data_IF_129683180305
#
_entry.id   IF_129683180305
#
_cell.length_a   1.000
_cell.length_b   1.000
_cell.length_c   1.000
_cell.angle_alpha   90.00
_cell.angle_beta   90.00
_cell.angle_gamma   90.00
#
_symmetry.space_group_name_H-M   'P 1'
#
loop_
_entity.id
_entity.type
_entity.pdbx_description
1 polymer ?
#
# COMPACT_ATOMS: atom_id res chain seq x y z
N UNK A 1 69.55 -21.14 24.91
CA UNK A 1 68.70 -21.44 24.22
C UNK A 1 67.20 -21.50 24.76
N UNK A 2 66.71 -21.76 26.03
CA UNK A 2 65.80 -22.01 26.64
C UNK A 2 65.44 -20.44 27.20
N UNK A 3 66.24 -19.45 27.22
CA UNK A 3 65.87 -18.08 27.96
C UNK A 3 65.47 -17.65 26.36
N UNK A 4 65.09 -17.47 25.45
CA UNK A 4 65.11 -17.10 24.01
C UNK A 4 63.79 -17.79 23.92
N UNK A 5 63.46 -18.65 24.07
CA UNK A 5 62.35 -19.58 23.56
C UNK A 5 61.11 -18.92 24.93
N UNK A 6 61.64 -18.51 25.78
CA UNK A 6 60.55 -18.07 27.36
C UNK A 6 59.97 -16.50 26.88
N UNK A 7 61.11 -15.67 26.41
CA UNK A 7 61.22 -14.50 26.24
C UNK A 7 59.85 -14.27 24.82
N UNK A 8 60.17 -14.78 23.65
CA UNK A 8 58.74 -15.61 22.85
C UNK A 8 57.78 -15.55 22.78
N UNK A 9 57.48 -16.65 23.97
CA UNK A 9 56.25 -16.85 24.54
C UNK A 9 55.68 -15.77 24.99
N UNK A 10 56.12 -15.00 26.03
CA UNK A 10 55.88 -13.96 26.94
C UNK A 10 55.48 -12.77 25.90
N UNK A 11 56.08 -12.57 24.78
CA UNK A 11 55.82 -11.58 23.75
C UNK A 11 54.58 -12.03 23.59
N UNK A 12 54.39 -13.26 22.91
CA UNK A 12 53.10 -13.95 22.26
C UNK A 12 52.54 -14.18 23.36
N UNK A 13 52.18 -14.16 24.29
CA UNK A 13 51.06 -14.12 25.29
C UNK A 13 50.60 -12.53 25.87
N UNK A 14 51.67 -11.84 25.86
CA UNK A 14 51.46 -10.28 26.48
C UNK A 14 50.40 -9.38 25.18
N UNK A 15 50.79 -10.23 23.44
CA UNK A 15 50.34 -10.25 22.37
C UNK A 15 48.70 -10.37 22.25
N UNK A 16 48.48 -11.52 22.54
CA UNK A 16 47.40 -11.89 22.67
C UNK A 16 46.31 -11.76 23.71
N UNK A 17 47.14 -10.95 24.79
CA UNK A 17 46.06 -10.62 26.16
C UNK A 17 45.82 -9.27 25.82
N UNK A 18 46.81 -8.27 24.71
CA UNK A 18 46.15 -7.55 24.66
C UNK A 18 44.89 -6.94 23.29
N UNK A 19 45.12 -8.19 22.51
CA UNK A 19 44.39 -8.22 21.66
C UNK A 19 43.21 -8.49 22.08
N UNK A 20 42.74 -10.04 22.77
CA UNK A 20 41.63 -10.07 23.51
C UNK A 20 41.23 -9.04 24.60
N UNK A 21 42.24 -8.28 25.36
CA UNK A 21 41.35 -7.11 25.61
C UNK A 21 40.65 -5.84 24.79
N UNK A 22 41.49 -5.98 23.69
CA UNK A 22 40.80 -4.84 22.16
C UNK A 22 39.56 -5.61 22.35
N UNK A 23 39.50 -6.88 21.61
CA UNK A 23 38.91 -7.21 20.81
C UNK A 23 37.13 -7.48 22.07
N UNK A 24 37.78 -7.79 23.45
CA UNK A 24 36.46 -7.11 24.07
C UNK A 24 36.00 -6.17 24.40
N UNK A 25 36.71 -4.89 24.54
CA UNK A 25 36.20 -3.75 24.72
C UNK A 25 35.30 -3.32 23.25
N UNK A 26 35.44 -4.36 22.25
CA UNK A 26 34.50 -3.65 20.87
C UNK A 26 33.29 -4.60 21.27
N UNK A 27 33.23 -5.35 21.29
CA UNK A 27 32.05 -6.07 21.84
C UNK A 27 30.77 -4.98 22.35
N UNK A 28 30.80 -4.70 22.83
CA UNK A 28 29.26 -3.30 23.64
C UNK A 28 29.13 -2.57 22.38
N UNK A 29 30.42 -2.20 21.16
CA UNK A 29 29.97 -1.46 20.26
C UNK A 29 29.53 -1.99 18.97
N UNK A 30 29.75 -3.76 18.97
CA UNK A 30 28.85 -4.62 18.02
C UNK A 30 27.77 -4.63 18.45
N UNK A 31 27.25 -5.01 19.93
CA UNK A 31 26.01 -5.24 20.08
C UNK A 31 25.23 -4.34 20.34
N UNK A 32 25.81 -3.42 20.41
CA UNK A 32 24.84 -1.57 20.46
C UNK A 32 24.17 -1.68 18.90
N UNK A 33 25.82 -1.72 18.11
CA UNK A 33 25.52 -1.29 16.47
C UNK A 33 24.29 -2.61 16.04
N UNK A 34 24.08 -3.59 16.63
CA UNK A 34 22.97 -4.75 16.07
C UNK A 34 22.09 -4.72 16.68
N UNK A 35 21.58 -3.99 18.08
CA UNK A 35 20.22 -3.35 18.85
C UNK A 35 19.58 -2.24 17.31
N UNK A 36 20.56 -1.45 17.21
CA UNK A 36 20.20 -0.36 16.46
C UNK A 36 19.77 -0.76 15.38
N UNK A 37 20.42 -2.12 14.52
CA UNK A 37 19.98 -1.76 13.47
C UNK A 37 18.70 -3.23 13.54
N UNK A 38 18.46 -3.73 14.61
CA UNK A 38 17.32 -4.30 14.48
C UNK A 38 15.76 -3.59 14.73
N UNK A 39 16.38 -2.01 15.80
CA UNK A 39 15.45 -1.59 15.75
C UNK A 39 14.63 -0.99 14.60
N UNK A 40 16.06 -0.35 13.45
CA UNK A 40 15.50 0.31 12.11
C UNK A 40 14.82 -0.79 11.45
N UNK A 41 15.46 -2.17 11.55
CA UNK A 41 14.36 -3.11 10.50
C UNK A 41 13.16 -3.52 10.82
N UNK A 42 12.74 -3.06 12.25
CA UNK A 42 11.55 -3.15 12.82
C UNK A 42 10.30 -2.19 12.39
N UNK A 43 11.24 -0.28 12.39
CA UNK A 43 10.63 0.29 12.15
C UNK A 43 10.28 0.08 10.61
N UNK A 44 11.11 0.02 9.89
CA UNK A 44 11.06 -0.28 8.19
C UNK A 44 9.93 -1.47 7.88
N UNK A 45 9.97 -2.64 8.82
CA UNK A 45 8.59 -3.70 8.93
C UNK A 45 7.53 -2.79 9.29
N UNK A 46 7.00 -2.08 10.10
CA UNK A 46 6.20 -1.70 10.65
C UNK A 46 5.02 0.02 9.21
N UNK A 47 6.64 0.08 8.72
CA UNK A 47 6.09 1.64 7.96
C UNK A 47 5.51 0.18 6.97
N UNK A 48 6.35 -0.92 5.97
CA UNK A 48 5.98 -1.26 5.04
C UNK A 48 4.28 -2.36 5.42
N UNK A 49 3.63 -2.41 6.76
CA UNK A 49 2.74 -3.10 6.50
C UNK A 49 1.65 -1.62 6.64
N UNK A 50 2.27 -0.41 7.30
CA UNK A 50 1.10 0.68 7.31
C UNK A 50 1.01 1.27 6.11
N UNK A 51 2.08 1.11 5.04
CA UNK A 51 2.08 1.08 3.37
C UNK A 51 1.14 0.47 2.61
N UNK A 52 1.17 -1.01 3.17
CA UNK A 52 0.56 -1.84 2.28
C UNK A 52 -1.31 -2.14 3.09
N UNK A 53 -1.66 -1.70 4.07
CA UNK A 53 -2.76 -1.53 4.86
C UNK A 53 -3.38 0.07 3.94
N UNK A 54 -2.23 0.65 3.73
CA UNK A 54 -3.16 1.91 2.84
C UNK A 54 -3.10 1.98 1.26
N UNK A 55 -2.37 1.36 1.27
CA UNK A 55 -2.52 0.69 -0.85
C UNK A 55 -4.27 -0.25 -0.87
N UNK A 56 -3.81 -1.38 -0.01
CA UNK A 56 -5.33 -1.91 -0.17
C UNK A 56 -6.78 -1.27 0.29
N UNK A 57 -6.74 -0.59 1.39
CA UNK A 57 -7.78 0.27 1.29
C UNK A 57 -8.12 1.20 0.17
N UNK A 58 -6.81 1.62 -0.67
CA UNK A 58 -6.96 2.75 -1.95
C UNK A 58 -7.08 2.08 -3.00
N UNK A 59 -6.93 0.68 -2.81
CA UNK A 59 -7.57 -0.18 -3.73
C UNK A 59 -9.00 -0.67 -3.75
N UNK A 60 -9.17 -0.68 -2.35
CA UNK A 60 -10.64 -1.16 -2.12
C UNK A 60 -11.51 0.05 -2.44
N UNK A 61 -11.07 1.11 -2.34
CA UNK A 61 -11.84 2.24 -2.44
C UNK A 61 -11.97 2.29 -4.36
N UNK A 62 -11.00 2.38 -4.97
CA UNK A 62 -11.07 2.51 -6.40
C UNK A 62 -11.69 1.63 -6.98
N UNK A 63 -11.51 0.57 -6.39
CA UNK A 63 -12.15 -0.62 -7.14
C UNK A 63 -13.99 -0.11 -7.88
N UNK A 64 -14.59 0.89 -6.54
CA UNK A 64 -16.11 1.01 -6.56
C UNK A 64 -16.37 1.86 -7.64
N UNK A 65 -15.34 2.76 -7.69
CA UNK A 65 -14.98 3.47 -8.92
C UNK A 65 -14.49 3.77 -10.03
N UNK A 66 -13.86 2.44 -10.38
CA UNK A 66 -13.45 2.08 -12.25
C UNK A 66 -14.79 2.13 -12.85
N UNK A 67 -14.41 2.74 -13.98
CA UNK A 67 -15.80 2.28 -15.10
C UNK A 67 -16.17 1.04 -15.55
N UNK A 68 -15.88 0.01 -15.16
CA UNK A 68 -16.22 -1.14 -15.42
C UNK A 68 -17.72 -1.02 -13.91
N UNK A 69 -17.06 -1.02 -12.85
CA UNK A 69 -18.31 -1.12 -11.67
C UNK A 69 -19.11 -0.12 -12.20
N UNK A 70 -18.96 0.97 -12.59
CA UNK A 70 -19.99 2.34 -12.74
C UNK A 70 -20.99 2.29 -14.34
N UNK A 71 -20.49 1.43 -14.95
CA UNK A 71 -21.57 1.26 -15.99
C UNK A 71 -22.09 -0.42 -15.16
N UNK A 72 -21.79 -1.51 -14.63
CA UNK A 72 -22.43 -2.42 -13.89
C UNK A 72 -23.41 -1.85 -12.97
N UNK A 73 -23.03 -0.75 -12.45
CA UNK A 73 -24.55 -0.05 -11.09
C UNK A 73 -25.21 0.43 -12.37
N UNK A 74 -24.78 1.35 -13.32
CA UNK A 74 -25.84 1.85 -13.99
C UNK A 74 -26.81 1.00 -15.12
N UNK A 75 -26.33 -0.47 -15.48
CA UNK A 75 -27.28 -1.63 -15.99
C UNK A 75 -28.01 -1.52 -14.75
N UNK A 76 -28.04 -1.89 -13.65
CA UNK A 76 -28.78 -2.51 -13.00
C UNK A 76 -30.09 -1.69 -12.32
N UNK A 77 -29.32 -0.19 -12.56
CA UNK A 77 -30.31 0.45 -12.10
C UNK A 77 -30.84 1.47 -13.61
N UNK A 78 -30.66 0.81 -14.81
CA UNK A 78 -31.65 0.72 -16.19
C UNK A 78 -32.43 -0.13 -15.69
N UNK A 79 -32.11 -1.47 -15.44
CA UNK A 79 -33.21 -2.66 -15.69
C UNK A 79 -34.44 -2.48 -14.26
N UNK A 80 -33.78 -2.34 -13.24
CA UNK A 80 -34.96 -1.70 -12.26
C UNK A 80 -35.65 -0.69 -12.53
N UNK A 81 -35.57 0.59 -13.28
CA UNK A 81 -36.53 1.25 -13.89
C UNK A 81 -37.22 0.77 -14.91
N UNK A 82 -36.73 -0.08 -15.98
CA UNK A 82 -37.40 -0.43 -17.12
C UNK A 82 -38.37 -1.70 -16.38
N UNK A 83 -37.93 -2.42 -15.27
CA UNK A 83 -38.87 -3.34 -14.73
C UNK A 83 -40.20 -2.19 -13.92
N UNK A 84 -39.79 -1.11 -13.14
CA UNK A 84 -40.77 -0.33 -12.75
C UNK A 84 -41.74 0.00 -13.68
N UNK A 85 -40.82 0.33 -14.83
CA UNK A 85 -42.13 1.19 -16.13
C UNK A 85 -43.13 0.00 -16.24
N UNK A 86 -42.03 -1.48 -16.47
CA UNK A 86 -43.18 -2.66 -16.65
C UNK A 86 -44.10 -3.15 -15.26
N UNK A 87 -43.89 -2.83 -14.41
CA UNK A 87 -45.09 -2.73 -13.32
C UNK A 87 -46.40 -1.82 -13.05
N UNK A 88 -46.02 -0.63 -13.64
CA UNK A 88 -46.58 0.92 -13.82
C UNK A 88 -47.95 0.13 -14.79
N UNK A 89 -47.03 -0.11 -15.92
CA UNK A 89 -48.06 -0.94 -17.14
C UNK A 89 -49.54 -1.72 -16.60
N UNK A 90 -48.63 -3.10 -15.87
CA UNK A 90 -49.88 -3.83 -15.46
C UNK A 90 -50.53 -3.47 -14.77
N UNK A 91 -49.99 -2.54 -13.65
CA UNK A 91 -50.96 -2.07 -12.09
C UNK A 91 -52.29 -0.84 -13.32
N UNK A 92 -51.94 -0.37 -14.58
CA UNK A 92 -52.68 0.79 -14.97
C UNK A 92 -53.63 -0.07 -15.86
N UNK A 93 -52.90 -1.00 -16.31
CA UNK A 93 -53.92 -2.78 -17.27
C UNK A 93 -54.83 -3.06 -16.37
N UNK A 94 -54.17 -3.17 -15.11
CA UNK A 94 -55.17 -4.05 -14.45
C UNK A 94 -56.07 -3.11 -13.43
N UNK A 95 -56.43 -1.46 -13.54
CA UNK A 95 -57.17 -0.44 -13.33
C UNK A 95 -56.48 -0.19 -11.65
N UNK A 96 -55.61 -0.73 -11.55
CA UNK A 96 -55.12 -0.52 -9.91
C UNK A 96 -54.41 0.69 -9.43
N UNK A 97 -53.95 1.69 -11.05
CA UNK A 97 -53.56 2.93 -10.62
C UNK A 97 -54.49 3.74 -11.71
N UNK A 98 -54.99 4.50 -11.24
CA UNK A 98 -55.68 5.92 -11.69
C UNK A 98 -55.00 6.60 -13.06
N UNK A 99 -55.92 6.90 -13.75
CA UNK A 99 -54.90 7.89 -15.47
C UNK A 99 -54.29 9.04 -14.82
N UNK A 100 -55.02 9.60 -14.07
CA UNK A 100 -53.68 11.00 -14.05
C UNK A 100 -52.44 10.42 -13.23
N UNK A 101 -52.69 9.32 -12.15
CA UNK A 101 -50.92 9.32 -11.52
C UNK A 101 -50.38 8.20 -12.54
N UNK A 102 -51.25 7.10 -13.49
CA UNK A 102 -49.81 6.88 -14.08
C UNK A 102 -49.61 7.51 -15.31
N UNK A 103 -49.99 8.45 -15.63
CA UNK A 103 -49.22 9.33 -16.92
C UNK A 103 -48.09 10.12 -16.25
N UNK A 104 -48.50 10.96 -14.57
CA UNK A 104 -47.21 11.25 -14.29
C UNK A 104 -46.26 10.95 -14.07
N UNK A 105 -46.40 8.70 -13.28
CA UNK A 105 -45.38 8.37 -13.04
C UNK A 105 -45.01 7.48 -14.17
N UNK A 106 -45.61 7.56 -15.63
CA UNK A 106 -44.84 6.41 -16.34
C UNK A 106 -44.15 7.71 -17.02
N UNK A 107 -44.49 8.73 -17.50
CA UNK A 107 -43.61 9.55 -18.01
C UNK A 107 -42.17 10.25 -17.29
N UNK A 108 -42.38 10.03 -16.41
CA UNK A 108 -41.37 10.28 -15.37
C UNK A 108 -40.19 9.23 -15.64
N UNK A 109 -40.76 8.09 -15.21
CA UNK A 109 -39.97 6.57 -15.02
C UNK A 109 -39.76 6.14 -16.75
N UNK A 110 -40.31 6.69 -17.67
CA UNK A 110 -39.77 6.31 -19.22
C UNK A 110 -38.66 7.23 -19.62
N UNK A 111 -38.83 8.33 -19.21
CA UNK A 111 -37.91 9.58 -19.47
C UNK A 111 -36.65 9.09 -18.95
N UNK A 112 -36.61 8.55 -17.40
CA UNK A 112 -35.08 8.21 -16.22
C UNK A 112 -34.67 6.64 -17.61
N UNK A 113 -35.47 6.00 -17.94
CA UNK A 113 -35.18 4.86 -18.38
C UNK A 113 -34.46 5.23 -19.52
N UNK A 114 -34.80 6.34 -20.33
CA UNK A 114 -34.20 6.66 -22.29
C UNK A 114 -32.44 7.45 -21.57
N UNK A 115 -32.93 8.32 -20.55
CA UNK A 115 -31.71 8.99 -19.86
C UNK A 115 -30.64 8.15 -19.60
N UNK A 116 -30.78 6.98 -19.04
CA UNK A 116 -29.71 5.59 -18.39
C UNK A 116 -29.39 4.97 -19.27
N UNK A 117 -29.83 4.69 -20.22
CA UNK A 117 -29.70 3.82 -21.57
C UNK A 117 -28.85 4.59 -22.45
N UNK A 118 -28.92 6.12 -22.36
CA UNK A 118 -27.86 6.77 -23.30
C UNK A 118 -26.61 7.08 -22.56
N UNK A 119 -26.76 7.50 -21.10
CA UNK A 119 -25.55 7.35 -20.18
C UNK A 119 -24.43 6.08 -20.33
N UNK A 120 -25.56 4.42 -20.52
CA UNK A 120 -24.61 3.56 -20.81
C UNK A 120 -23.94 3.36 -21.79
N UNK A 121 -24.51 3.53 -23.22
CA UNK A 121 -24.62 3.58 -24.50
C UNK A 121 -23.31 5.07 -24.88
N UNK A 122 -22.95 5.80 -24.18
CA UNK A 122 -21.88 7.09 -24.00
C UNK A 122 -20.54 6.50 -23.64
N UNK A 123 -20.62 5.58 -21.78
CA UNK A 123 -20.42 5.55 -21.12
C UNK A 123 -19.21 4.21 -22.13
N UNK A 124 -19.88 3.16 -22.51
CA UNK A 124 -19.59 2.22 -23.63
C UNK A 124 -18.71 2.75 -24.52
N UNK A 125 -19.50 3.49 -25.27
CA UNK A 125 -18.72 4.57 -26.45
C UNK A 125 -17.30 5.08 -25.79
N UNK A 126 -17.22 5.19 -25.03
CA UNK A 126 -15.53 6.27 -24.12
C UNK A 126 -14.76 4.92 -23.78
N UNK A 127 -15.57 4.02 -23.34
CA UNK A 127 -14.69 2.87 -22.90
C UNK A 127 -13.92 2.14 -23.84
N UNK A 128 -14.63 2.38 -25.50
CA UNK A 128 -14.67 1.49 -26.50
C UNK A 128 -13.22 1.91 -26.83
N UNK A 129 -13.24 3.55 -26.97
CA UNK A 129 -12.27 4.49 -27.27
C UNK A 129 -10.88 4.25 -26.48
N UNK A 130 -11.21 4.67 -25.38
CA UNK A 130 -9.72 4.16 -24.52
C UNK A 130 -9.01 2.95 -24.26
N UNK A 131 -10.02 1.78 -24.25
CA UNK A 131 -9.12 0.13 -25.04
C UNK A 131 -8.34 0.42 -26.12
N UNK A 132 -9.11 0.95 -27.27
CA UNK A 132 -8.52 1.46 -28.54
C UNK A 132 -7.09 2.06 -28.82
N UNK A 133 -7.17 2.81 -27.79
CA UNK A 133 -6.25 3.93 -27.67
C UNK A 133 -4.83 3.40 -27.06
N UNK A 134 -5.07 2.25 -25.79
CA UNK A 134 -3.88 1.56 -25.71
C UNK A 134 -3.28 0.96 -26.46
N UNK A 135 -2.24 0.65 -27.29
CA UNK A 135 -2.04 -0.59 -27.98
C UNK A 135 -1.06 -1.45 -27.10
N UNK A 136 -2.24 -2.77 -27.62
CA UNK A 136 -2.12 -4.14 -27.05
C UNK A 136 -0.50 -4.37 -26.92
N UNK A 137 0.54 -4.32 -26.95
CA UNK A 137 1.78 -5.03 -27.00
C UNK A 137 1.48 -6.67 -27.47
N UNK A 138 1.47 -7.28 -28.73
CA UNK A 138 1.32 -8.72 -28.77
C UNK A 138 1.74 -9.81 -27.86
N UNK A 139 0.65 -10.54 -26.57
CA UNK A 139 1.11 -11.81 -26.38
C UNK A 139 1.28 -12.81 -27.20
N UNK A 140 2.35 -13.46 -27.03
CA UNK A 140 2.33 -14.52 -27.77
C UNK A 140 1.40 -15.77 -27.55
N UNK A 141 0.67 -15.93 -28.11
CA UNK A 141 0.16 -17.35 -28.30
C UNK A 141 0.90 -18.55 -27.76
N UNK A 142 0.76 -19.44 -26.71
CA UNK A 142 0.46 -20.37 -26.97
C UNK A 142 0.51 -21.66 -28.32
N UNK A 143 2.13 -21.91 -28.33
CA UNK A 143 1.88 -23.07 -29.50
C UNK A 143 2.91 -24.35 -28.65
N UNK A 144 2.39 -25.43 -28.04
CA UNK A 144 2.49 -26.42 -28.17
C UNK A 144 3.38 -27.46 -29.19
N UNK A 145 4.47 -27.23 -29.45
CA UNK A 145 5.32 -28.42 -30.25
C UNK A 145 6.89 -28.40 -29.49
N UNK A 146 7.18 -29.42 -28.65
CA UNK A 146 8.84 -29.51 -28.71
C UNK A 146 9.30 -30.72 -29.82
N UNK A 147 10.16 -30.55 -29.73
CA UNK A 147 11.41 -30.61 -29.37
C UNK A 147 12.90 -30.10 -30.06
N UNK A 148 13.40 -29.71 -29.20
CA UNK A 148 14.99 -29.71 -29.86
C UNK A 148 16.19 -28.56 -28.31
N UNK A 149 16.93 -29.81 -28.45
CA UNK A 149 18.09 -29.36 -27.61
C UNK A 149 18.15 -28.10 -26.97
N UNK A 150 18.73 -28.08 -25.82
CA UNK A 150 20.00 -27.04 -25.05
C UNK A 150 20.68 -26.96 -25.46
N UNK A 151 22.14 -26.09 -25.69
CA UNK A 151 23.22 -26.24 -25.83
C UNK A 151 23.67 -25.61 -23.95
N UNK A 152 23.95 -26.54 -23.38
CA UNK A 152 24.71 -26.52 -22.02
C UNK A 152 26.18 -25.69 -22.24
N UNK A 153 26.12 -24.80 -21.31
CA UNK A 153 27.38 -24.29 -20.81
C UNK A 153 28.14 -24.76 -19.82
N UNK A 154 29.66 -24.82 -19.51
CA UNK A 154 30.00 -25.92 -18.71
C UNK A 154 30.01 -25.38 -17.19
N UNK A 155 29.87 -26.61 -16.83
CA UNK A 155 30.43 -26.31 -14.72
C UNK A 155 31.70 -27.22 -14.78
N UNK A 156 32.20 -26.32 -13.83
CA UNK A 156 33.53 -27.24 -13.56
C UNK A 156 33.78 -27.76 -12.84
N UNK A 157 34.86 -29.19 -12.91
CA UNK A 157 34.22 -30.40 -11.59
C UNK A 157 34.90 -30.03 -10.30
N UNK A 158 34.41 -31.15 -9.47
CA UNK A 158 34.70 -30.80 -8.16
C UNK A 158 36.34 -31.67 -8.24
N UNK A 159 37.90 -31.20 -7.36
CA UNK A 159 38.97 -31.98 -7.05
C UNK A 159 38.60 -33.10 -6.07
N UNK A 160 38.68 -34.09 -6.52
CA UNK A 160 38.43 -35.55 -6.19
C UNK A 160 39.81 -35.44 -4.86
N UNK A 161 39.35 -35.48 -3.73
CA UNK A 161 40.08 -36.24 -2.34
C UNK A 161 40.79 -37.45 -2.29
N UNK A 162 42.36 -36.67 -2.32
CA UNK A 162 43.30 -38.15 -2.66
C UNK A 162 43.51 -38.42 -1.04
N UNK A 163 43.64 -39.78 -0.65
CA UNK A 163 43.89 -40.58 0.64
C UNK A 163 44.79 -39.91 1.23
N UNK A 164 44.66 -39.94 2.78
CA UNK A 164 46.09 -39.64 3.93
C UNK A 164 47.39 -40.27 3.61
N UNK A 165 48.02 -39.67 4.75
CA UNK A 165 48.00 -40.69 6.03
C UNK A 165 48.46 -39.74 6.90
N UNK A 166 47.72 -39.80 8.03
CA UNK A 166 47.95 -39.81 9.45
C UNK A 166 49.76 -39.25 10.02
N UNK A 167 49.06 -37.89 10.71
CA UNK A 167 49.28 -37.84 12.21
C UNK A 167 49.49 -36.75 12.89
N UNK A 168 48.35 -36.32 13.67
CA UNK A 168 49.10 -35.60 14.60
C UNK A 168 47.47 -35.04 15.28
N UNK A 169 47.49 -35.17 16.98
CA UNK A 169 46.44 -35.30 17.73
C UNK A 169 46.21 -33.53 18.22
N UNK A 170 44.87 -32.71 18.33
CA UNK A 170 44.57 -31.64 18.62
C UNK A 170 43.09 -31.05 18.12
N UNK A 171 42.13 -30.54 19.31
CA UNK A 171 40.86 -30.76 18.83
C UNK A 171 41.02 -29.12 17.99
N UNK A 172 40.29 -28.72 16.94
CA UNK A 172 40.41 -27.43 16.29
C UNK A 172 40.04 -26.24 17.00
N UNK A 173 40.26 -25.13 17.09
CA UNK A 173 39.22 -24.40 17.68
C UNK A 173 37.74 -24.36 17.22
N UNK A 174 37.41 -24.15 18.07
CA UNK A 174 35.59 -23.43 17.67
C UNK A 174 35.71 -22.39 17.21
N UNK A 175 35.40 -22.09 16.33
CA UNK A 175 35.03 -20.67 15.14
C UNK A 175 33.70 -20.87 15.83
N UNK A 176 33.26 -19.45 16.31
CA UNK A 176 31.99 -19.16 16.55
C UNK A 176 31.34 -18.73 14.91
N UNK A 177 30.45 -19.73 14.74
CA UNK A 177 29.87 -18.91 13.20
C UNK A 177 28.84 -17.97 13.42
N UNK A 178 28.97 -16.98 13.84
CA UNK A 178 28.13 -15.80 13.47
C UNK A 178 27.54 -16.04 12.50
N UNK A 179 26.17 -16.63 12.01
CA UNK A 179 25.40 -16.89 11.26
C UNK A 179 24.45 -15.39 11.12
N UNK A 180 25.45 -14.02 10.24
CA UNK A 180 24.88 -12.96 10.05
C UNK A 180 24.05 -13.91 8.95
N UNK A 181 22.67 -13.39 9.08
CA UNK A 181 21.67 -13.94 7.96
C UNK A 181 21.99 -12.78 6.58
N UNK A 182 21.70 -13.48 5.72
CA UNK A 182 22.18 -12.50 4.63
C UNK A 182 21.37 -11.37 4.90
N UNK A 183 22.17 -10.08 4.42
CA UNK A 183 21.48 -8.94 4.05
C UNK A 183 20.69 -8.72 2.48
N UNK A 184 19.44 -8.77 2.42
CA UNK A 184 18.77 -8.79 1.40
C UNK A 184 18.87 -7.50 0.25
N UNK A 185 19.72 -8.28 -0.31
CA UNK A 185 19.80 -7.34 -1.51
C UNK A 185 18.72 -6.60 -1.85
N UNK A 186 18.62 -5.11 -1.49
CA UNK A 186 17.23 -4.34 -2.20
C UNK A 186 17.83 -4.07 -3.77
N UNK A 187 16.95 -4.47 -4.67
CA UNK A 187 17.23 -4.24 -6.02
C UNK A 187 17.35 -2.85 -6.15
N UNK A 188 18.31 -1.98 -6.52
CA UNK A 188 18.23 -0.61 -6.65
C UNK A 188 17.75 0.18 -7.93
N UNK A 189 16.34 -0.81 -8.71
CA UNK A 189 16.06 -0.27 -9.56
C UNK A 189 14.13 0.14 -9.25
N UNK A 190 13.92 1.16 -9.63
CA UNK A 190 12.70 1.94 -9.80
C UNK A 190 12.55 2.76 -8.24
N UNK A 191 13.70 3.19 -7.92
CA UNK A 191 13.31 4.66 -7.24
C UNK A 191 13.36 5.73 -8.36
N UNK A 192 12.07 5.55 -9.08
CA UNK A 192 11.26 7.02 -9.98
C UNK A 192 11.66 7.82 -8.82
N UNK A 193 12.29 9.24 -9.59
CA UNK A 193 12.14 10.69 -8.63
C UNK A 193 10.54 11.22 -8.48
N UNK A 194 10.17 11.10 -7.46
CA UNK A 194 9.19 12.20 -7.45
C UNK A 194 9.36 13.33 -8.25
N UNK A 195 8.99 13.54 -9.01
CA UNK A 195 8.78 15.07 -9.53
C UNK A 195 8.48 16.12 -8.39
N UNK A 196 9.61 16.93 -7.92
CA UNK A 196 8.63 18.01 -7.03
C UNK A 196 8.04 18.85 -8.39
N UNK A 197 7.26 19.26 -8.48
CA UNK A 197 6.33 20.29 -9.02
C UNK A 197 6.73 21.81 -8.48
N UNK A 198 7.71 22.25 -9.14
CA UNK A 198 7.78 23.66 -9.18
C UNK A 198 6.45 24.59 -8.95
N UNK A 199 6.56 25.14 -7.67
CA UNK A 199 4.99 26.11 -7.59
C UNK A 199 3.92 26.49 -9.04
N UNK A 200 2.76 26.94 -8.93
CA UNK A 200 2.23 27.03 -10.22
C UNK A 200 2.11 28.63 -9.81
N UNK A 201 2.95 29.31 -11.39
CA UNK A 201 2.57 30.89 -11.08
C UNK A 201 1.37 31.06 -11.95
N UNK A 202 0.95 32.00 -11.72
CA UNK A 202 -0.22 32.63 -11.67
C UNK A 202 -1.33 32.18 -13.00
N UNK A 203 -2.19 31.44 -12.65
CA UNK A 203 -3.09 31.23 -13.42
C UNK A 203 -4.33 32.38 -13.43
N UNK A 204 -4.71 33.30 -14.68
CA UNK A 204 -5.77 34.32 -14.34
C UNK A 204 -6.88 33.57 -14.14
N UNK A 205 -7.88 33.99 -13.25
CA UNK A 205 -9.19 34.10 -13.71
C UNK A 205 -9.81 34.98 -14.30
N UNK A 206 -11.02 34.73 -14.98
CA UNK A 206 -12.13 35.19 -15.57
C UNK A 206 -12.56 36.41 -14.66
N UNK A 207 -12.58 37.51 -15.20
CA UNK A 207 -12.81 38.88 -14.35
C UNK A 207 -14.38 38.67 -14.90
N UNK A 208 -15.39 38.33 -13.41
CA UNK A 208 -16.64 38.47 -13.80
C UNK A 208 -16.79 40.09 -13.62
N UNK A 209 -17.30 40.34 -14.86
CA UNK A 209 -17.98 42.08 -15.00
C UNK A 209 -19.24 42.23 -14.13
N UNK A 210 -19.54 42.59 -13.31
CA UNK A 210 -20.95 42.94 -13.47
C UNK A 210 -21.47 44.49 -12.85
N UNK A 211 -21.96 44.86 -13.98
CA UNK A 211 -22.42 46.29 -13.63
C UNK A 211 -22.99 46.45 -12.55
N UNK A 212 -22.47 47.89 -12.33
CA UNK A 212 -23.16 48.89 -11.33
C UNK A 212 -24.56 49.26 -12.07
N UNK A 213 -26.01 48.89 -11.34
CA UNK A 213 -27.48 49.71 -11.09
C UNK A 213 -27.32 49.87 -9.83
N UNK A 214 -27.69 51.08 -9.68
CA UNK A 214 -28.14 51.25 -8.06
C UNK A 214 -29.96 51.33 -8.03
N UNK A 215 -30.29 51.20 -7.02
CA UNK A 215 -31.18 51.62 -6.42
C UNK A 215 -31.40 50.78 -4.64
N UNK A 216 -32.53 51.66 -4.07
CA UNK A 216 -32.49 51.52 -2.52
C UNK A 216 -33.55 51.07 -2.35
N UNK A 217 -33.59 49.66 -1.31
CA UNK A 217 -34.69 49.78 -0.29
C UNK A 217 -34.41 48.56 0.98
N UNK A 218 -34.44 48.85 2.29
CA UNK A 218 -34.83 48.69 3.21
C UNK A 218 -34.84 47.31 3.11
N UNK A 219 -34.05 46.63 4.78
CA UNK A 219 -34.37 46.37 6.22
C UNK A 219 -33.55 45.65 6.67
N UNK A 220 -32.97 45.75 7.60
CA UNK A 220 -32.27 45.43 9.21
C UNK A 220 -32.37 44.43 9.68
N UNK A 221 -31.71 43.77 10.49
CA UNK A 221 -30.61 43.19 11.01
C UNK A 221 -30.26 41.72 11.70
N UNK A 222 -29.56 41.06 11.99
CA UNK A 222 -28.66 40.39 12.79
C UNK A 222 -28.89 38.87 13.56
N UNK A 223 -28.92 37.97 13.87
CA UNK A 223 -27.59 37.65 14.89
C UNK A 223 -27.01 35.95 14.51
N UNK A 224 -25.82 36.58 14.96
CA UNK A 224 -24.67 35.32 15.49
C UNK A 224 -25.12 34.64 16.19
N UNK A 225 -25.26 33.23 16.37
CA UNK A 225 -24.61 32.01 16.85
C UNK A 225 -23.49 31.38 16.97
N UNK A 226 -22.52 31.24 17.46
CA UNK A 226 -23.05 30.42 18.67
C UNK A 226 -21.92 29.52 18.88
N UNK A 227 -20.93 29.34 19.76
CA UNK A 227 -19.89 28.82 20.28
C UNK A 227 -20.20 27.14 20.69
N UNK A 228 -19.34 26.08 19.96
CA UNK A 228 -18.80 25.33 20.45
C UNK A 228 -19.23 24.67 22.29
N UNK A 229 -19.84 23.15 21.86
CA UNK A 229 -19.46 22.17 23.12
C UNK A 229 -18.73 21.03 22.94
N UNK A 230 -17.01 20.59 23.20
CA UNK A 230 -16.85 19.84 23.67
C UNK A 230 -16.49 19.18 24.41
N UNK A 231 -16.95 17.51 24.63
CA UNK A 231 -17.09 17.34 26.25
C UNK A 231 -15.91 16.47 26.63
N UNK A 232 -15.52 17.13 27.62
CA UNK A 232 -14.02 16.50 28.45
C UNK A 232 -14.76 15.28 29.24
N UNK A 233 -13.96 13.89 29.13
CA UNK A 233 -14.18 12.62 29.89
C UNK A 233 -13.39 12.97 31.48
N UNK A 234 -13.96 12.80 32.27
CA UNK A 234 -13.49 12.84 33.30
C UNK A 234 -13.25 11.51 34.41
N UNK A 235 -12.05 11.58 34.81
CA UNK A 235 -11.42 10.02 35.39
C UNK A 235 -12.32 9.69 37.02
N UNK A 236 -12.32 8.89 37.17
CA UNK A 236 -12.63 8.01 38.07
C UNK A 236 -11.87 7.85 39.01
N UNK A 237 -11.91 8.29 40.63
CA UNK A 237 -11.02 8.05 41.88
C UNK A 237 -11.84 7.11 42.59
N UNK A 238 -11.02 6.15 43.41
CA UNK A 238 -11.55 5.39 44.70
C UNK A 238 -12.50 4.45 44.68
N UNK A 239 -12.00 3.48 44.79
CA UNK A 239 -12.29 2.79 46.12
C UNK A 239 -10.94 1.05 46.52
N UNK A 240 -10.11 1.24 47.78
CA UNK A 240 -9.46 0.51 48.53
C UNK A 240 -9.99 0.31 49.80
N UNK A 241 -10.68 -0.58 50.27
CA UNK A 241 -10.99 -0.74 51.49
C UNK A 241 -10.52 -1.88 52.07
N UNK A 242 -9.97 -2.17 53.20
CA UNK A 242 -9.44 -3.29 53.92
C UNK A 242 -8.27 -3.72 54.00
N UNK A 243 -7.34 -3.67 55.26
CA UNK A 243 -6.53 -4.31 56.02
C UNK A 243 -6.86 -5.31 56.75
N UNK A 244 -6.33 -6.25 57.25
CA UNK A 244 -6.63 -7.12 58.86
C UNK A 244 -5.38 -7.31 59.06
N UNK A 245 -5.43 -7.44 60.87
CA UNK A 245 -4.02 -7.06 61.30
C UNK A 245 -3.30 -8.20 62.11
N UNK A 246 -1.79 -7.54 62.26
CA UNK A 246 -1.53 -7.78 63.87
C UNK A 246 0.16 -7.07 63.56
#
# INVERSE_FOLDING_TARGET
>A
MSWNLQLEREVHLASNYNLAKQNLGLQPRLENGKASLAIKYQELQELRETCHDKQQRLGACMAKWTPENALSRLQAELENVEAKVEEQMEQFLCWDLPIESFVESFQHSRMLSHLRRTQLEKLQEILKVEKAKTPEKPSPSCEEEQPAVSPALPTPPPPSAQAAPAQNNGPPPKVFQLRLAPAFLIPSEAVLPIPMTAAPQKCCLPTLATSHSTTNFVSSPLSLIGHIHLPQAHLPHQQKKKEPPH
#
